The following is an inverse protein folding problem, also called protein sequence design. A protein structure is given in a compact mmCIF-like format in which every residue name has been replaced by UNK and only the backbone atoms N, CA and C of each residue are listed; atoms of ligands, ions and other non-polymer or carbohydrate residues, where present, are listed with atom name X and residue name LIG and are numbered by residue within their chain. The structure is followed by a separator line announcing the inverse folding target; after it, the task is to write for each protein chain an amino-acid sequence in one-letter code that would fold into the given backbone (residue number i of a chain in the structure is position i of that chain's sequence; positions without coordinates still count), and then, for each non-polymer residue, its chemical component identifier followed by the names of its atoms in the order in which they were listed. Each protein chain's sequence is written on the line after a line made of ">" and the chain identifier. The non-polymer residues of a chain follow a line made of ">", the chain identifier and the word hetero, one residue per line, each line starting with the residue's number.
data_IF_276112851853
#
_entry.id   IF_276112851853
#
_cell.length_a   1.000
_cell.length_b   1.000
_cell.length_c   1.000
_cell.angle_alpha   90.00
_cell.angle_beta   90.00
_cell.angle_gamma   90.00
#
_symmetry.space_group_name_H-M   'P 1'
#
loop_
_entity.id
_entity.type
_entity.pdbx_description
1 polymer ?
#
# COMPACT_ATOMS: atom_id res chain seq x y z
N UNK A 1 20.64 11.28 -13.32
CA UNK A 1 20.30 12.58 -12.36
C UNK A 1 19.01 12.50 -11.96
N UNK A 2 18.89 12.09 -10.41
CA UNK A 2 17.55 11.96 -10.51
C UNK A 2 16.62 12.28 -9.06
N UNK A 3 15.54 12.50 -9.04
CA UNK A 3 14.22 13.51 -8.88
C UNK A 3 13.39 12.59 -7.64
N UNK A 4 12.85 12.93 -6.94
CA UNK A 4 11.97 11.75 -5.88
C UNK A 4 10.50 12.73 -6.62
N UNK A 5 9.95 11.09 -7.02
CA UNK A 5 8.23 11.02 -7.48
C UNK A 5 7.22 10.29 -6.42
N UNK A 6 6.27 10.54 -6.87
CA UNK A 6 5.05 9.66 -5.84
C UNK A 6 4.98 8.40 -7.14
N UNK A 7 5.17 6.94 -6.40
CA UNK A 7 5.06 5.72 -6.44
C UNK A 7 3.84 5.73 -6.96
N UNK A 8 3.45 5.77 -8.23
CA UNK A 8 1.93 5.16 -9.00
C UNK A 8 1.86 3.83 -9.13
N UNK A 9 2.69 3.08 -8.66
CA UNK A 9 2.36 1.49 -9.15
C UNK A 9 2.17 0.65 -8.08
N UNK A 10 1.63 1.14 -6.56
CA UNK A 10 0.79 0.05 -5.70
C UNK A 10 -0.42 -0.01 -6.27
N UNK A 11 -1.39 0.88 -6.76
CA UNK A 11 -2.76 0.43 -7.49
C UNK A 11 -2.87 -0.43 -8.48
N UNK A 12 -1.37 -0.99 -8.93
CA UNK A 12 -1.61 -2.37 -10.09
C UNK A 12 -0.90 -3.24 -9.98
N UNK A 13 -0.34 -3.81 -8.39
CA UNK A 13 -0.07 -5.03 -8.09
C UNK A 13 -0.92 -5.87 -7.29
N UNK A 14 -1.70 -6.34 -8.36
CA UNK A 14 -1.87 -7.49 -8.59
C UNK A 14 -1.08 -8.87 -8.70
N UNK A 15 -0.58 -8.75 -7.28
CA UNK A 15 0.33 -10.51 -7.36
C UNK A 15 -0.39 -11.13 -7.76
N UNK A 16 -0.36 -12.35 -8.40
CA UNK A 16 -0.87 -13.37 -8.70
C UNK A 16 -0.39 -14.00 -7.67
N UNK A 17 -1.05 -14.85 -6.60
CA UNK A 17 -0.08 -15.63 -5.43
C UNK A 17 0.52 -16.70 -6.25
N UNK A 18 1.27 -17.39 -6.25
CA UNK A 18 2.25 -18.41 -7.56
C UNK A 18 2.18 -19.08 -6.51
N UNK A 19 1.28 -19.76 -6.25
CA UNK A 19 0.71 -21.46 -5.17
C UNK A 19 1.23 -22.57 -6.37
N UNK A 20 2.08 -23.09 -6.18
CA UNK A 20 2.59 -24.25 -7.18
C UNK A 20 1.25 -25.12 -6.66
N UNK A 21 -0.24 -25.52 -6.82
CA UNK A 21 -0.83 -26.33 -6.45
C UNK A 21 -0.93 -27.43 -6.96
N UNK A 22 -0.45 -28.63 -6.31
CA UNK A 22 -0.59 -30.02 -6.32
C UNK A 22 -1.58 -30.30 -6.94
N UNK A 23 -2.25 -31.19 -7.79
CA UNK A 23 -3.46 -31.63 -8.87
C UNK A 23 -4.17 -32.44 -7.87
N UNK A 24 -5.21 -32.35 -7.77
CA UNK A 24 -6.63 -33.30 -7.45
C UNK A 24 -8.16 -32.61 -8.09
N UNK A 25 -8.45 -33.41 -8.36
CA UNK A 25 -9.58 -33.13 -9.93
C UNK A 25 -10.78 -32.33 -9.28
N UNK A 26 -11.33 -31.47 -10.15
CA UNK A 26 -12.17 -30.83 -10.22
C UNK A 26 -13.41 -31.14 -11.07
N UNK A 27 -14.31 -31.76 -10.58
CA UNK A 27 -15.73 -32.16 -11.11
C UNK A 27 -15.96 -30.84 -11.69
N UNK A 28 -16.06 -30.59 -12.44
CA UNK A 28 -16.81 -29.96 -13.82
C UNK A 28 -18.32 -30.04 -13.83
N UNK A 29 -19.37 -29.66 -13.03
CA UNK A 29 -20.66 -29.85 -13.38
C UNK A 29 -21.37 -28.63 -14.12
N UNK A 30 -21.39 -28.70 -15.57
CA UNK A 30 -21.96 -27.77 -16.65
C UNK A 30 -23.73 -28.49 -16.88
N UNK A 31 -23.80 -27.17 -16.29
CA UNK A 31 -25.85 -26.85 -15.94
C UNK A 31 -26.11 -26.18 -17.59
N UNK A 32 -26.67 -27.64 -19.05
CA UNK A 32 -27.73 -26.69 -19.74
C UNK A 32 -28.93 -26.58 -19.28
N UNK A 33 -29.97 -26.27 -19.92
CA UNK A 33 -31.24 -25.88 -19.57
C UNK A 33 -32.23 -26.72 -19.99
N UNK A 34 -33.31 -27.41 -19.52
CA UNK A 34 -34.00 -28.14 -20.28
C UNK A 34 -35.28 -27.80 -19.37
N UNK A 35 -36.54 -26.75 -19.67
CA UNK A 35 -38.19 -26.97 -20.33
C UNK A 35 -39.00 -27.96 -19.43
N UNK A 36 -39.63 -27.08 -18.86
CA UNK A 36 -41.48 -27.40 -18.41
C UNK A 36 -41.87 -28.68 -18.30
N UNK A 37 -42.56 -28.42 -16.85
CA UNK A 37 -43.91 -29.20 -17.01
C UNK A 37 -44.45 -28.47 -15.34
N UNK A 38 -45.99 -28.54 -15.79
CA UNK A 38 -46.41 -27.73 -15.09
C UNK A 38 -47.00 -27.70 -13.83
N UNK A 39 -47.43 -26.89 -12.75
CA UNK A 39 -47.63 -26.69 -11.39
C UNK A 39 -49.43 -27.14 -10.70
N UNK A 40 -49.72 -27.52 -9.99
CA UNK A 40 -50.75 -27.42 -8.64
C UNK A 40 -50.30 -26.86 -7.19
N UNK A 41 -51.12 -26.12 -6.88
CA UNK A 41 -50.87 -24.75 -5.87
C UNK A 41 -51.13 -24.98 -4.78
N UNK A 42 -50.73 -23.79 -3.81
CA UNK A 42 -51.25 -23.28 -2.82
C UNK A 42 -50.21 -22.14 -1.59
N UNK A 43 -50.81 -21.29 -1.12
CA UNK A 43 -50.61 -20.22 -0.92
C UNK A 43 -49.85 -19.27 -0.70
N UNK A 44 -49.46 -17.50 -0.88
CA UNK A 44 -48.85 -16.87 -0.47
C UNK A 44 -49.66 -16.22 0.50
N UNK A 45 -49.76 -15.44 1.32
CA UNK A 45 -50.48 -14.26 1.95
C UNK A 45 -49.35 -13.35 3.00
N UNK A 46 -48.56 -12.79 2.96
CA UNK A 46 -48.54 -11.15 2.31
C UNK A 46 -49.24 -10.66 4.15
N UNK A 47 -48.47 -9.58 5.01
CA UNK A 47 -49.11 -8.99 6.03
C UNK A 47 -49.51 -7.62 5.48
N UNK A 48 -51.05 -6.95 5.83
CA UNK A 48 -50.77 -6.04 6.08
C UNK A 48 -51.66 -5.95 7.31
N UNK A 49 -51.00 -4.39 8.09
CA UNK A 49 -51.81 -3.96 9.42
C UNK A 49 -52.78 -3.36 8.93
N UNK A 50 -54.13 -2.69 10.04
CA UNK A 50 -53.88 -1.99 10.65
C UNK A 50 -54.55 -1.81 11.86
N UNK A 51 -54.61 -0.37 12.79
CA UNK A 51 -55.25 -0.27 13.79
C UNK A 51 -56.42 -0.50 14.38
N UNK A 52 -56.48 -0.50 16.16
CA UNK A 52 -57.43 0.48 16.90
C UNK A 52 -58.46 -0.23 17.91
N UNK A 53 -58.30 -0.45 18.94
CA UNK A 53 -59.45 0.02 19.88
C UNK A 53 -59.94 -1.04 20.66
N UNK A 54 -60.04 -1.15 21.61
CA UNK A 54 -60.78 -0.79 22.94
C UNK A 54 -61.69 -1.85 24.14
N UNK A 55 -61.70 -2.24 25.24
CA UNK A 55 -62.63 -2.53 26.16
C UNK A 55 -62.20 -3.44 26.83
N UNK A 56 -61.87 -3.91 27.75
CA UNK A 56 -61.81 -5.17 28.61
C UNK A 56 -63.37 -4.92 29.63
N UNK A 57 -63.92 -6.20 30.01
CA UNK A 57 -63.78 -6.99 31.48
C UNK A 57 -63.94 -8.48 31.35
N UNK A 58 -63.16 -8.56 33.05
CA UNK A 58 -63.09 -9.58 33.49
C UNK A 58 -63.54 -11.20 33.60
N UNK A 59 -62.20 -11.86 34.00
CA UNK A 59 -62.20 -13.25 34.03
C UNK A 59 -63.04 -14.58 34.28
N UNK A 60 -63.13 -15.39 33.52
CA UNK A 60 -63.63 -16.73 34.37
C UNK A 60 -63.69 -17.60 33.38
N UNK A 61 -62.62 -18.86 33.68
CA UNK A 61 -62.45 -20.07 33.64
C UNK A 61 -62.13 -21.04 32.39
N UNK A 62 -60.92 -21.27 32.03
CA UNK A 62 -60.19 -22.79 31.41
C UNK A 62 -60.73 -22.73 29.88
N UNK A 63 -59.82 -22.50 28.85
CA UNK A 63 -59.27 -23.48 28.07
C UNK A 63 -58.39 -23.23 27.19
N UNK A 64 -57.10 -24.09 27.08
CA UNK A 64 -56.23 -23.79 26.45
C UNK A 64 -56.41 -24.13 24.77
N UNK A 65 -55.88 -22.63 23.95
CA UNK A 65 -55.24 -22.52 22.62
C UNK A 65 -54.30 -21.37 22.69
N UNK A 66 -53.37 -21.57 23.75
CA UNK A 66 -52.01 -20.78 23.16
C UNK A 66 -51.69 -21.39 21.79
N UNK A 67 -51.79 -20.22 20.97
CA UNK A 67 -50.92 -20.71 19.82
C UNK A 67 -49.67 -19.64 20.39
N UNK A 68 -48.89 -20.78 20.94
CA UNK A 68 -47.70 -20.64 21.13
C UNK A 68 -46.65 -21.12 20.16
N UNK A 69 -46.02 -20.20 19.32
CA UNK A 69 -44.71 -20.03 18.25
C UNK A 69 -44.23 -19.93 19.31
N UNK A 70 -43.75 -20.52 20.21
CA UNK A 70 -42.73 -20.00 20.90
C UNK A 70 -41.82 -20.80 20.22
N UNK A 71 -41.01 -20.15 19.29
CA UNK A 71 -39.62 -20.37 18.61
C UNK A 71 -38.31 -20.50 19.55
N UNK A 72 -38.59 -22.07 20.46
CA UNK A 72 -37.47 -22.57 20.91
C UNK A 72 -36.48 -22.28 20.41
N UNK A 73 -35.49 -20.99 20.75
CA UNK A 73 -34.34 -20.97 20.30
C UNK A 73 -33.32 -22.26 20.87
N UNK A 74 -32.70 -23.20 20.34
CA UNK A 74 -32.40 -24.11 21.16
C UNK A 74 -31.27 -24.13 21.98
N UNK A 75 -30.74 -24.72 23.18
CA UNK A 75 -29.55 -24.68 23.70
C UNK A 75 -28.33 -24.25 23.35
N UNK A 76 -27.50 -23.33 23.49
CA UNK A 76 -26.42 -23.16 22.91
C UNK A 76 -25.17 -24.37 23.55
N UNK A 77 -24.56 -24.71 22.98
CA UNK A 77 -23.63 -25.81 23.61
C UNK A 77 -21.98 -25.66 23.00
N UNK A 78 -21.81 -24.68 22.02
CA UNK A 78 -20.36 -23.77 22.34
C UNK A 78 -20.45 -22.92 20.45
N UNK A 79 -19.48 -22.17 20.56
CA UNK A 79 -19.07 -21.24 19.10
C UNK A 79 -18.55 -22.12 18.73
N UNK A 80 -18.44 -22.26 17.24
CA UNK A 80 -17.42 -23.17 16.26
C UNK A 80 -17.01 -22.12 14.98
N UNK A 81 -17.48 -21.38 15.22
CA UNK A 81 -17.01 -20.50 13.91
C UNK A 81 -17.61 -18.89 14.22
N UNK A 82 -16.53 -17.76 13.49
CA UNK A 82 -17.30 -16.06 14.24
C UNK A 82 -16.96 -16.19 12.13
N UNK A 83 -17.23 -14.74 12.09
CA UNK A 83 -17.35 -13.81 10.94
C UNK A 83 -18.16 -12.71 11.17
N UNK A 84 -17.58 -11.72 10.54
CA UNK A 84 -17.96 -10.18 10.39
C UNK A 84 -19.73 -10.12 9.65
N UNK A 85 -20.57 -9.34 10.49
CA UNK A 85 -22.18 -9.64 9.99
C UNK A 85 -22.06 -9.03 8.65
N UNK A 86 -22.54 -9.49 7.50
CA UNK A 86 -22.97 -9.11 6.63
C UNK A 86 -23.42 -7.64 6.65
N UNK A 87 -23.19 -6.73 6.30
CA UNK A 87 -24.03 -5.32 6.03
C UNK A 87 -24.27 -4.72 7.33
N UNK A 88 -24.05 -5.51 7.98
CA UNK A 88 -24.14 -4.24 9.90
C UNK A 88 -22.48 -4.25 10.61
N UNK A 89 -22.60 -3.47 11.78
CA UNK A 89 -21.29 -3.38 12.54
C UNK A 89 -21.61 -4.47 13.78
N UNK A 90 -21.34 -5.87 13.60
CA UNK A 90 -21.05 -6.87 14.35
C UNK A 90 -20.58 -8.10 13.70
N UNK A 91 -20.36 -9.02 14.77
CA UNK A 91 -19.93 -10.28 14.78
C UNK A 91 -21.54 -11.57 14.72
N UNK A 92 -21.27 -12.10 13.87
CA UNK A 92 -21.91 -13.44 13.87
C UNK A 92 -20.51 -14.96 13.89
N UNK A 93 -21.85 -15.91 14.90
CA UNK A 93 -21.28 -16.70 15.49
C UNK A 93 -21.64 -18.66 14.76
N UNK A 94 -21.24 -19.18 14.53
CA UNK A 94 -21.48 -20.63 14.40
C UNK A 94 -21.59 -21.01 15.40
N UNK A 95 -22.95 -21.18 15.87
CA UNK A 95 -23.36 -22.39 17.17
C UNK A 95 -23.60 -23.82 16.78
N UNK A 96 -22.92 -24.39 17.63
CA UNK A 96 -23.43 -25.97 17.66
C UNK A 96 -24.52 -25.86 19.30
N UNK A 97 -25.73 -26.24 18.24
CA UNK A 97 -26.76 -26.92 19.35
C UNK A 97 -26.65 -27.76 20.64
N UNK A 98 -27.35 -28.17 21.25
CA UNK A 98 -27.08 -28.99 22.41
C UNK A 98 -28.38 -30.59 21.83
N UNK A 99 -29.10 -29.40 21.70
CA UNK A 99 -30.22 -30.70 21.02
C UNK A 99 -30.06 -31.40 19.59
N UNK A 100 -28.82 -31.12 19.14
CA UNK A 100 -28.47 -31.86 18.03
C UNK A 100 -29.17 -30.87 16.51
N UNK A 101 -29.56 -29.83 16.38
CA UNK A 101 -30.03 -29.37 15.32
C UNK A 101 -28.44 -29.07 14.53
N UNK A 102 -28.89 -28.40 12.99
CA UNK A 102 -27.81 -28.38 12.28
C UNK A 102 -26.98 -26.94 13.31
N UNK A 103 -25.96 -26.82 12.75
CA UNK A 103 -25.04 -25.68 13.03
C UNK A 103 -25.42 -24.26 11.88
N UNK A 104 -25.82 -23.25 13.16
CA UNK A 104 -26.48 -22.09 12.21
C UNK A 104 -25.23 -20.75 12.76
N UNK A 105 -25.37 -19.81 11.90
CA UNK A 105 -25.08 -18.42 12.29
C UNK A 105 -25.65 -17.46 12.71
N UNK A 106 -25.84 -17.27 13.77
CA UNK A 106 -26.25 -16.23 14.52
C UNK A 106 -25.51 -15.04 15.21
N UNK A 107 -26.78 -13.73 15.36
CA UNK A 107 -25.43 -12.70 15.46
C UNK A 107 -25.32 -12.68 16.91
N UNK A 108 -24.44 -11.79 17.60
CA UNK A 108 -24.08 -11.98 18.96
C UNK A 108 -24.90 -11.22 19.75
N UNK A 109 -25.88 -10.57 19.17
CA UNK A 109 -27.27 -9.54 19.72
C UNK A 109 -28.04 -11.04 20.49
N UNK A 110 -28.32 -12.07 19.58
CA UNK A 110 -28.94 -12.93 20.57
C UNK A 110 -28.52 -14.14 21.29
N UNK A 111 -27.05 -14.01 21.27
CA UNK A 111 -26.51 -15.50 22.35
C UNK A 111 -25.83 -14.64 23.36
N UNK A 112 -25.77 -15.27 24.55
CA UNK A 112 -24.94 -15.01 25.50
C UNK A 112 -24.27 -14.59 25.73
N UNK A 113 -24.06 -13.27 26.42
CA UNK A 113 -22.72 -12.44 26.23
C UNK A 113 -21.23 -13.64 26.66
N UNK A 114 -21.58 -14.18 28.35
CA UNK A 114 -20.80 -15.05 28.84
C UNK A 114 -20.25 -15.98 27.66
N UNK A 115 -20.98 -16.60 27.07
CA UNK A 115 -20.41 -17.61 26.12
C UNK A 115 -19.88 -17.04 24.93
N UNK A 116 -19.95 -15.88 24.33
CA UNK A 116 -19.35 -15.02 23.44
C UNK A 116 -18.11 -14.33 24.35
N UNK A 117 -17.65 -14.38 25.57
CA UNK A 117 -16.50 -13.42 25.94
C UNK A 117 -15.95 -15.13 26.27
N UNK A 118 -16.33 -16.27 26.39
CA UNK A 118 -15.77 -16.80 26.66
C UNK A 118 -15.04 -17.95 25.20
N UNK A 119 -15.19 -17.38 24.35
CA UNK A 119 -14.77 -17.45 22.95
C UNK A 119 -13.74 -16.71 22.54
N UNK A 120 -14.66 -15.19 22.91
CA UNK A 120 -13.40 -14.04 22.42
C UNK A 120 -12.37 -13.45 23.17
N UNK A 121 -12.71 -13.98 24.46
CA UNK A 121 -11.92 -13.21 25.75
C UNK A 121 -10.05 -14.05 25.47
N UNK A 122 -10.03 -15.33 24.69
CA UNK A 122 -8.56 -15.72 24.66
C UNK A 122 -8.01 -14.90 23.15
N UNK A 123 -8.55 -14.91 22.55
CA UNK A 123 -8.27 -13.66 21.64
C UNK A 123 -7.70 -13.02 21.66
N UNK A 124 -8.81 -11.85 22.52
CA UNK A 124 -8.26 -10.63 22.70
C UNK A 124 -7.37 -10.19 23.89
N UNK A 125 -6.85 -11.24 24.74
CA UNK A 125 -6.01 -11.31 25.49
C UNK A 125 -4.80 -12.01 25.14
N UNK A 126 -4.78 -12.23 24.31
CA UNK A 126 -3.67 -13.04 22.74
C UNK A 126 -3.20 -11.63 22.12
N UNK A 127 -3.75 -10.79 21.90
CA UNK A 127 -3.76 -9.85 20.52
C UNK A 127 -3.14 -8.81 21.73
N UNK A 128 -3.99 -8.09 23.03
CA UNK A 128 -3.52 -7.54 23.39
C UNK A 128 -1.96 -6.62 24.60
N UNK A 129 -1.70 -8.36 24.69
CA UNK A 129 -0.40 -8.96 24.86
C UNK A 129 0.59 -9.38 24.29
N UNK A 130 0.46 -8.94 22.83
CA UNK A 130 1.27 -9.58 21.79
C UNK A 130 1.87 -11.07 21.98
N UNK A 131 0.93 -11.54 22.19
CA UNK A 131 1.61 -13.32 22.64
C UNK A 131 1.13 -14.02 21.30
N UNK A 132 2.39 -14.22 20.51
CA UNK A 132 2.40 -14.97 19.02
C UNK A 132 2.24 -16.10 19.06
N UNK A 133 2.53 -17.04 20.84
CA UNK A 133 1.93 -18.45 20.46
C UNK A 133 0.73 -18.48 20.44
N UNK A 134 0.10 -17.35 21.89
CA UNK A 134 -1.29 -17.78 21.74
C UNK A 134 -2.25 -17.75 20.60
N UNK A 135 -2.17 -16.38 19.70
CA UNK A 135 -2.60 -16.48 19.08
C UNK A 135 -2.45 -17.34 17.66
N UNK A 136 -1.40 -18.38 17.66
CA UNK A 136 -1.01 -18.87 16.60
C UNK A 136 -1.59 -20.16 17.12
N UNK A 137 -1.76 -20.95 17.98
CA UNK A 137 -2.45 -21.87 18.38
C UNK A 137 -3.89 -21.41 18.38
N UNK A 138 -4.33 -20.19 18.51
CA UNK A 138 -6.09 -19.97 18.08
C UNK A 138 -6.38 -19.95 16.76
N UNK A 139 -5.35 -19.35 15.94
CA UNK A 139 -5.23 -19.51 14.05
C UNK A 139 -5.53 -21.14 13.66
N UNK A 140 -4.56 -21.67 14.88
CA UNK A 140 -4.58 -23.11 14.11
C UNK A 140 -5.91 -23.81 14.64
N UNK A 141 -6.49 -23.60 15.60
CA UNK A 141 -7.42 -24.13 15.81
C UNK A 141 -8.65 -24.21 15.26
N UNK A 142 -9.24 -25.72 14.77
CA UNK A 142 -10.26 -25.59 13.62
C UNK A 142 -11.35 -25.56 14.07
N UNK A 143 -11.51 -24.26 14.74
CA UNK A 143 -13.02 -23.48 15.41
C UNK A 143 -13.26 -22.34 14.26
N UNK A 144 -12.73 -22.23 13.17
CA UNK A 144 -13.18 -21.34 12.07
C UNK A 144 -13.38 -19.80 12.27
N UNK A 145 -12.39 -19.58 13.16
CA UNK A 145 -12.35 -18.24 13.66
C UNK A 145 -11.70 -17.22 12.72
N UNK A 146 -12.66 -16.09 12.57
CA UNK A 146 -12.37 -15.14 11.54
C UNK A 146 -11.36 -14.24 12.32
N UNK A 147 -10.42 -14.43 11.63
CA UNK A 147 -9.08 -13.16 11.87
C UNK A 147 -9.03 -11.96 11.97
N UNK A 148 -10.09 -11.41 11.20
CA UNK A 148 -10.63 -9.64 10.89
C UNK A 148 -11.77 -10.15 12.60
N UNK A 149 -11.75 -10.52 13.06
CA UNK A 149 -12.72 -10.08 14.17
C UNK A 149 -12.31 -8.77 14.81
N UNK A 150 -13.54 -7.75 14.96
CA UNK A 150 -13.43 -6.78 15.22
C UNK A 150 -14.25 -6.73 16.86
N UNK A 151 -13.50 -5.54 17.69
CA UNK A 151 -14.21 -5.52 18.71
C UNK A 151 -15.10 -4.34 18.75
N UNK A 152 -15.72 -4.02 19.86
CA UNK A 152 -16.80 -2.38 19.80
C UNK A 152 -16.13 -1.15 19.19
N UNK A 153 -14.93 -0.94 18.96
CA UNK A 153 -14.16 -0.04 18.24
C UNK A 153 -13.89 0.07 17.15
N UNK A 154 -14.50 -1.47 16.27
CA UNK A 154 -14.07 -1.80 15.18
C UNK A 154 -12.51 -2.40 15.01
N UNK A 155 -11.94 -2.43 15.31
CA UNK A 155 -10.35 -3.18 15.59
C UNK A 155 -10.18 -4.39 15.55
N UNK A 156 -9.74 -4.91 14.76
CA UNK A 156 -8.81 -6.25 14.25
C UNK A 156 -8.07 -6.30 16.01
N UNK A 157 -7.54 -7.70 15.94
CA UNK A 157 -6.26 -7.83 16.59
C UNK A 157 -4.56 -7.54 15.71
N UNK A 158 -4.82 -7.20 14.42
CA UNK A 158 -3.92 -6.67 13.62
C UNK A 158 -3.37 -4.91 14.12
N UNK A 159 -4.83 -4.27 14.05
CA UNK A 159 -4.21 -2.81 14.74
C UNK A 159 -3.46 -2.72 15.89
N UNK A 160 -4.03 -4.08 17.00
CA UNK A 160 -3.67 -4.23 18.40
C UNK A 160 -2.05 -4.20 18.39
N UNK A 161 -1.89 -5.12 17.69
CA UNK A 161 -0.33 -5.74 17.74
C UNK A 161 0.57 -4.86 16.90
N UNK A 162 0.17 -3.76 15.62
CA UNK A 162 1.08 -3.39 15.27
C UNK A 162 1.27 -2.18 16.02
N UNK A 163 0.25 -1.91 17.24
CA UNK A 163 0.28 -0.55 18.05
C UNK A 163 1.56 -0.71 19.09
N UNK A 164 1.70 -2.09 18.95
CA UNK A 164 1.96 -2.69 20.17
C UNK A 164 3.70 -2.94 19.76
N UNK A 165 4.16 -3.09 18.32
CA UNK A 165 5.37 -3.12 17.69
C UNK A 165 5.37 -4.13 17.72
N UNK A 166 5.16 -5.55 17.45
CA UNK A 166 5.02 -7.00 17.90
C UNK A 166 4.87 -7.22 16.26
N UNK A 167 6.36 -7.80 15.35
CA UNK A 167 6.71 -8.27 14.45
C UNK A 167 6.03 -9.62 13.67
N UNK A 168 6.56 -10.21 14.94
CA UNK A 168 6.03 -12.08 14.86
C UNK A 168 4.33 -11.95 14.81
N UNK A 169 3.37 -10.78 15.43
CA UNK A 169 2.50 -11.49 15.26
C UNK A 169 1.73 -10.69 14.18
N UNK A 170 2.04 -9.84 13.66
CA UNK A 170 2.00 -9.15 12.40
C UNK A 170 2.55 -10.35 11.18
N UNK A 171 3.27 -10.83 11.45
CA UNK A 171 3.20 -11.48 10.42
C UNK A 171 2.37 -12.89 10.68
N UNK A 172 2.43 -13.55 11.55
CA UNK A 172 1.21 -14.53 11.66
C UNK A 172 -0.03 -14.48 11.23
N UNK A 173 -0.53 -12.91 11.80
CA UNK A 173 -1.69 -12.84 11.30
C UNK A 173 -2.49 -12.40 9.65
N UNK A 174 -0.99 -12.24 9.22
CA UNK A 174 -0.81 -11.38 7.88
C UNK A 174 -0.69 -12.95 6.47
N UNK A 175 0.17 -13.58 7.50
CA UNK A 175 -0.21 -15.34 6.73
C UNK A 175 -1.36 -15.97 6.97
N UNK A 176 -1.96 -15.94 7.83
CA UNK A 176 -3.20 -16.03 8.07
C UNK A 176 -5.06 -15.26 7.33
N UNK A 177 -4.07 -14.23 6.88
CA UNK A 177 -4.83 -13.98 5.71
C UNK A 177 -5.66 -12.57 6.16
N UNK A 178 -5.25 -12.00 7.19
CA UNK A 178 -5.52 -10.59 7.66
C UNK A 178 -5.81 -9.18 6.75
N UNK A 179 -6.97 -8.81 6.84
CA UNK A 179 -7.21 -7.54 6.16
C UNK A 179 -5.83 -6.91 6.72
N UNK A 180 -5.15 -6.26 5.70
CA UNK A 180 -4.11 -5.36 6.25
C UNK A 180 -4.28 -3.92 6.01
N UNK A 181 -5.69 -3.54 5.33
CA UNK A 181 -6.02 -2.10 4.85
C UNK A 181 -6.80 -2.20 5.45
N UNK A 182 -7.56 -2.68 6.95
CA UNK A 182 -9.03 -2.48 7.38
C UNK A 182 -9.02 -1.15 8.35
N UNK A 183 -10.30 -0.71 8.40
CA UNK A 183 -10.29 0.67 9.28
C UNK A 183 -10.82 0.32 10.19
N UNK A 184 -10.37 0.83 11.34
CA UNK A 184 -11.28 1.05 12.42
C UNK A 184 -12.39 2.16 12.60
N UNK A 185 -13.26 1.85 13.24
CA UNK A 185 -14.80 2.80 13.43
C UNK A 185 -14.71 4.06 14.52
N UNK A 186 -13.19 4.19 14.88
CA UNK A 186 -13.07 5.35 15.87
C UNK A 186 -12.52 6.78 15.25
N UNK A 187 -11.67 5.97 14.13
CA UNK A 187 -11.18 7.05 13.09
C UNK A 187 -10.66 6.73 12.19
N UNK A 188 -11.03 5.25 11.45
CA UNK A 188 -10.71 4.82 10.14
C UNK A 188 -9.21 4.41 10.03
N UNK A 189 -8.46 4.24 11.60
CA UNK A 189 -6.83 4.07 11.47
C UNK A 189 -7.12 2.58 10.82
N UNK A 190 -5.75 2.49 10.33
CA UNK A 190 -5.75 0.90 10.02
C UNK A 190 -4.18 0.68 10.64
N UNK A 191 -3.60 -0.70 10.20
CA UNK A 191 -2.26 -1.05 11.13
C UNK A 191 -1.10 -0.20 10.68
N UNK A 192 -1.33 0.42 9.44
CA UNK A 192 0.23 1.40 9.03
C UNK A 192 0.04 2.58 9.89
N UNK A 193 -1.16 2.95 10.57
CA UNK A 193 -2.01 4.22 11.46
C UNK A 193 -1.09 4.07 12.96
N UNK A 194 -1.53 2.90 12.77
CA UNK A 194 -1.13 2.52 14.61
C UNK A 194 0.35 2.39 14.63
N UNK A 195 0.98 1.64 13.50
CA UNK A 195 2.75 1.31 14.09
C UNK A 195 3.10 3.12 13.51
N UNK A 196 2.60 3.53 13.21
CA UNK A 196 3.21 5.23 12.84
C UNK A 196 3.13 5.87 13.88
N UNK A 197 1.52 6.01 14.70
CA UNK A 197 1.35 6.69 15.85
C UNK A 197 1.98 6.16 17.65
N UNK A 198 2.15 4.50 17.23
CA UNK A 198 3.05 4.61 18.31
C UNK A 198 4.55 4.33 18.25
N UNK A 199 5.04 4.90 16.66
CA UNK A 199 6.50 4.72 16.72
C UNK A 199 7.13 3.56 16.65
N UNK A 200 6.84 2.59 15.60
CA UNK A 200 7.10 1.00 15.30
C UNK A 200 7.57 1.34 14.19
N UNK A 201 8.64 1.45 13.69
CA UNK A 201 9.54 1.43 12.43
C UNK A 201 9.39 -0.23 11.79
N UNK A 202 10.17 -1.00 12.35
CA UNK A 202 10.12 -1.84 12.26
C UNK A 202 8.57 -2.91 12.00
N UNK A 203 7.66 -2.82 12.51
CA UNK A 203 6.20 -3.23 11.98
C UNK A 203 5.55 -2.32 10.94
N UNK A 204 6.21 -0.95 10.97
CA UNK A 204 5.69 -0.25 9.49
C UNK A 204 6.39 -0.90 8.45
N UNK A 205 7.70 -0.54 8.08
CA UNK A 205 8.31 -1.51 7.24
C UNK A 205 7.93 -2.92 7.08
N UNK A 206 7.36 -4.17 8.05
CA UNK A 206 7.09 -5.00 7.43
C UNK A 206 5.46 -5.24 7.33
N UNK A 207 4.87 -4.24 7.85
CA UNK A 207 2.96 -4.05 6.89
C UNK A 207 4.19 -3.78 5.16
N UNK A 208 4.73 -2.92 5.03
CA UNK A 208 4.91 -2.62 3.57
C UNK A 208 5.26 -3.64 2.80
N UNK A 209 5.66 -4.15 2.88
CA UNK A 209 6.77 -5.94 2.67
C UNK A 209 5.51 -6.65 2.57
N UNK A 210 4.46 -6.95 3.45
CA UNK A 210 3.52 -7.59 3.40
C UNK A 210 2.51 -7.06 2.08
N UNK A 211 2.63 -5.66 1.78
CA UNK A 211 1.28 -5.17 0.76
C UNK A 211 0.28 -4.74 1.25
N UNK A 212 0.50 -3.79 2.70
CA UNK A 212 -0.43 -2.34 2.98
C UNK A 212 -0.46 -1.44 2.09
N UNK A 213 -1.15 -0.88 1.94
CA UNK A 213 -1.70 0.23 1.39
C UNK A 213 -0.57 1.66 2.22
N UNK A 214 0.25 2.48 1.69
CA UNK A 214 0.27 3.88 2.51
C UNK A 214 -0.18 4.63 2.02
N UNK A 215 -1.20 4.73 0.97
CA UNK A 215 -1.93 5.63 0.73
C UNK A 215 -3.56 5.86 1.07
N UNK A 216 -3.84 4.98 2.15
CA UNK A 216 -4.88 5.01 3.11
C UNK A 216 -4.94 6.03 3.82
N UNK A 217 -6.30 6.53 3.99
CA UNK A 217 -6.64 7.74 4.65
C UNK A 217 -6.90 7.93 6.04
N UNK A 218 -7.39 8.00 6.76
CA UNK A 218 -8.09 7.89 8.23
C UNK A 218 -9.14 8.86 7.91
N UNK A 219 -10.05 8.93 9.19
CA UNK A 219 -11.30 10.07 8.80
C UNK A 219 -11.24 11.53 9.05
N UNK A 220 -9.76 12.02 8.86
CA UNK A 220 -9.40 13.29 9.16
C UNK A 220 -8.77 13.29 7.59
N UNK A 221 -8.64 12.54 6.35
CA UNK A 221 -7.71 12.53 5.36
C UNK A 221 -6.75 12.63 5.46
N UNK A 222 -5.67 11.85 6.60
CA UNK A 222 -4.41 12.19 6.89
C UNK A 222 -4.39 10.53 6.49
N UNK A 223 -3.00 10.30 5.30
CA UNK A 223 -1.68 8.92 5.73
C UNK A 223 -1.28 8.88 6.60
N UNK A 224 -0.75 7.80 7.18
CA UNK A 224 0.35 7.11 7.95
C UNK A 224 1.52 8.10 8.30
N UNK A 225 1.73 8.30 6.74
CA UNK A 225 2.93 8.99 6.50
C UNK A 225 2.69 11.06 7.35
N UNK A 226 1.66 11.55 7.11
CA UNK A 226 0.82 12.57 7.45
C UNK A 226 0.95 12.38 9.32
N UNK A 227 0.34 11.47 9.46
CA UNK A 227 0.05 11.18 10.61
C UNK A 227 1.50 11.24 11.05
N UNK A 228 2.27 10.52 11.18
CA UNK A 228 3.94 10.62 11.60
C UNK A 228 4.36 11.84 11.76
N UNK A 229 4.34 12.52 10.36
CA UNK A 229 4.97 14.09 10.10
C UNK A 229 4.21 15.18 11.22
N UNK A 230 2.62 14.45 11.52
CA UNK A 230 2.51 15.87 12.16
C UNK A 230 2.64 15.30 13.63
N UNK A 231 2.41 14.01 14.37
CA UNK A 231 3.22 13.39 15.54
C UNK A 231 4.87 14.15 15.38
N UNK A 232 5.94 14.09 14.85
CA UNK A 232 6.71 14.50 14.73
C UNK A 232 7.19 16.72 15.23
N UNK A 233 6.25 16.67 14.30
CA UNK A 233 5.71 18.36 14.34
C UNK A 233 6.06 18.82 16.02
N UNK A 234 4.73 18.17 16.64
CA UNK A 234 4.60 18.68 18.21
C UNK A 234 5.33 18.18 19.05
N UNK A 235 5.91 17.07 18.73
CA UNK A 235 7.08 16.19 19.79
C UNK A 235 8.05 17.52 20.45
N UNK A 236 7.59 17.58 21.54
CA UNK A 236 9.13 18.49 21.98
C UNK A 236 10.37 18.49 21.68
N UNK A 237 11.51 19.18 21.38
CA UNK A 237 12.80 19.04 20.97
C UNK A 237 14.01 19.26 22.14
N UNK A 238 13.15 19.82 23.34
CA UNK A 238 14.24 20.06 24.66
C UNK A 238 14.94 18.68 25.51
N UNK A 239 13.68 18.00 25.30
CA UNK A 239 13.87 16.83 26.28
C UNK A 239 14.14 15.41 26.07
N UNK A 240 15.13 15.02 26.32
CA UNK A 240 16.22 13.63 26.37
C UNK A 240 15.16 12.25 26.04
N UNK A 241 14.12 12.22 26.64
CA UNK A 241 12.92 11.32 26.71
C UNK A 241 12.29 11.45 25.63
N UNK A 242 12.27 12.61 25.17
CA UNK A 242 11.53 12.67 23.44
C UNK A 242 12.84 12.55 22.47
N UNK A 243 14.13 12.88 22.77
CA UNK A 243 14.76 12.49 21.45
C UNK A 243 14.49 11.30 20.83
N UNK A 244 14.37 10.19 21.83
CA UNK A 244 14.28 8.78 21.02
C UNK A 244 12.80 8.43 20.29
N UNK A 245 11.68 9.27 20.88
CA UNK A 245 10.79 9.09 20.33
C UNK A 245 10.63 9.84 18.66
N UNK A 246 11.88 11.09 18.76
CA UNK A 246 11.56 11.99 17.66
C UNK A 246 12.58 11.23 16.38
N UNK A 247 13.51 10.77 16.87
CA UNK A 247 14.46 9.42 16.31
C UNK A 247 13.58 8.47 15.26
N UNK A 248 12.50 7.50 16.03
CA UNK A 248 12.25 6.52 15.93
C UNK A 248 10.60 6.87 14.90
N UNK A 249 10.23 8.50 14.94
CA UNK A 249 9.16 8.63 13.89
C UNK A 249 10.03 9.06 12.56
N UNK A 250 10.95 9.91 12.76
CA UNK A 250 12.34 10.40 11.88
C UNK A 250 12.35 8.93 11.04
N UNK A 251 12.48 7.64 11.49
CA UNK A 251 13.06 6.15 10.82
C UNK A 251 11.45 5.54 10.57
N UNK A 252 10.50 5.99 10.60
CA UNK A 252 9.14 5.68 10.55
C UNK A 252 9.01 6.50 9.36
N UNK A 253 9.12 7.77 9.01
CA UNK A 253 8.83 8.68 7.81
C UNK A 253 9.55 8.27 7.21
N UNK A 254 11.14 8.28 6.98
CA UNK A 254 11.64 7.21 6.34
C UNK A 254 11.52 6.24 5.53
N UNK A 255 10.73 5.42 6.47
CA UNK A 255 10.78 3.96 5.88
C UNK A 255 9.46 4.12 4.89
N UNK A 256 7.90 5.23 5.25
CA UNK A 256 7.01 5.49 4.35
C UNK A 256 7.75 6.26 3.13
N UNK A 257 8.44 6.79 3.46
CA UNK A 257 8.83 7.68 2.28
C UNK A 257 10.04 7.08 1.19
N UNK A 258 10.46 6.27 1.51
CA UNK A 258 11.08 5.17 1.37
C UNK A 258 10.45 4.09 0.09
N UNK A 259 9.22 3.76 0.46
CA UNK A 259 8.15 3.39 -0.28
C UNK A 259 6.91 4.18 -1.00
N UNK A 260 6.45 4.81 -0.87
CA UNK A 260 6.10 6.21 -1.59
C UNK A 260 6.56 6.82 -2.40
N UNK A 261 7.85 7.21 -2.42
CA UNK A 261 8.78 8.27 -3.01
C UNK A 261 10.24 7.42 -3.90
N UNK A 262 9.82 7.25 -5.38
CA UNK A 262 11.22 6.38 -6.10
C UNK A 262 12.04 7.64 -6.41
N UNK A 263 13.52 7.64 -6.77
CA UNK A 263 13.92 8.33 -7.70
C UNK A 263 13.72 8.26 -8.74
N UNK A 264 13.59 8.91 -9.74
CA UNK A 264 13.18 9.38 -11.39
C UNK A 264 14.03 10.00 -12.12
N UNK A 265 14.48 9.22 -12.93
CA UNK A 265 15.58 10.13 -13.89
C UNK A 265 14.86 11.52 -15.02
N UNK A 266 15.62 12.72 -14.44
CA UNK A 266 14.83 14.03 -15.14
C UNK A 266 15.47 13.96 -16.53
N UNK A 267 14.67 14.49 -17.54
CA UNK A 267 15.21 14.85 -18.36
C UNK A 267 15.24 16.11 -18.87
N UNK A 268 14.68 16.73 -17.89
CA UNK A 268 15.09 17.66 -18.09
C UNK A 268 14.03 19.06 -17.52
N UNK A 269 14.71 20.68 -16.67
CA UNK A 269 13.40 21.29 -15.96
C UNK A 269 13.15 22.14 -17.38
N UNK A 270 11.61 22.62 -17.15
CA UNK A 270 11.07 23.51 -18.49
C UNK A 270 10.78 24.90 -17.68
N UNK A 271 10.45 24.84 -16.36
CA UNK A 271 9.82 26.04 -16.01
C UNK A 271 10.49 26.59 -14.23
N UNK A 272 10.28 27.09 -13.65
CA UNK A 272 10.52 28.09 -12.51
C UNK A 272 9.23 28.43 -11.98
N UNK A 273 9.02 28.44 -10.80
CA UNK A 273 8.26 29.16 -10.03
C UNK A 273 8.29 29.48 -8.65
N UNK A 274 7.46 30.08 -7.86
CA UNK A 274 7.64 30.49 -6.62
C UNK A 274 9.25 30.84 -6.37
N UNK A 275 9.28 31.38 -4.79
CA UNK A 275 10.38 31.72 -4.01
C UNK A 275 10.83 30.91 -2.68
N UNK A 276 12.35 31.09 -2.32
CA UNK A 276 12.21 30.51 -0.76
C UNK A 276 11.77 29.37 -1.23
N UNK A 277 11.35 28.99 0.26
CA UNK A 277 11.16 27.51 0.52
C UNK A 277 10.25 26.57 -0.61
N UNK A 278 9.53 27.33 -1.16
CA UNK A 278 8.42 26.88 -2.19
C UNK A 278 8.86 27.20 -3.53
N UNK A 279 10.14 27.28 -3.61
CA UNK A 279 10.91 26.90 -5.30
C UNK A 279 10.50 26.19 -5.65
N UNK A 280 9.94 25.73 -7.29
CA UNK A 280 9.54 24.78 -7.64
C UNK A 280 9.73 24.88 -9.28
N UNK A 281 10.17 23.72 -10.04
CA UNK A 281 10.45 23.72 -11.30
C UNK A 281 9.56 22.15 -12.02
N UNK A 282 9.42 22.82 -12.91
CA UNK A 282 8.45 21.72 -13.66
C UNK A 282 9.12 21.10 -14.54
N UNK A 283 9.38 19.92 -14.16
CA UNK A 283 10.33 18.82 -14.63
C UNK A 283 9.28 17.59 -15.56
N UNK A 284 10.42 17.33 -16.65
CA UNK A 284 10.53 16.70 -17.80
C UNK A 284 10.88 15.44 -17.47
N UNK A 285 9.84 14.04 -17.18
CA UNK A 285 10.59 12.64 -16.91
C UNK A 285 10.86 11.99 -18.24
N UNK A 286 11.83 11.20 -18.12
CA UNK A 286 12.43 10.54 -18.68
C UNK A 286 11.73 9.28 -19.57
N UNK A 287 10.95 8.77 -18.64
CA UNK A 287 9.98 7.16 -18.74
C UNK A 287 8.75 7.81 -19.46
N UNK A 288 8.91 9.04 -19.89
CA UNK A 288 7.59 9.90 -21.03
C UNK A 288 6.49 10.00 -19.51
N UNK A 289 6.26 10.36 -18.62
CA UNK A 289 5.19 10.34 -17.72
C UNK A 289 5.04 12.23 -17.67
N UNK A 290 3.65 12.49 -17.49
CA UNK A 290 3.34 13.77 -17.30
C UNK A 290 4.32 14.56 -16.73
N UNK A 291 4.51 15.91 -17.69
CA UNK A 291 5.07 17.00 -16.45
C UNK A 291 4.64 17.48 -15.39
N UNK A 292 5.94 17.20 -13.73
CA UNK A 292 4.97 17.88 -13.18
C UNK A 292 6.05 18.77 -12.23
N UNK A 293 5.04 19.53 -11.30
CA UNK A 293 6.32 20.79 -10.39
C UNK A 293 6.51 19.95 -9.30
N UNK A 294 7.94 19.92 -9.41
CA UNK A 294 8.54 19.27 -8.14
C UNK A 294 9.42 20.34 -7.04
N UNK A 295 9.11 20.41 -6.04
CA UNK A 295 9.98 21.36 -4.94
C UNK A 295 11.69 20.88 -5.29
N UNK A 296 12.58 22.17 -5.32
CA UNK A 296 13.79 22.43 -5.41
C UNK A 296 14.13 21.35 -4.46
N UNK A 297 13.68 20.82 -3.38
CA UNK A 297 14.39 20.42 -2.32
C UNK A 297 14.51 18.80 -3.01
N UNK A 298 13.87 18.29 -3.92
CA UNK A 298 13.51 17.20 -4.15
C UNK A 298 14.63 17.19 -5.55
N UNK A 299 15.10 18.05 -6.03
CA UNK A 299 15.59 17.82 -7.40
C UNK A 299 17.03 18.24 -7.40
N UNK A 300 18.05 17.08 -7.81
CA UNK A 300 19.34 17.08 -8.10
C UNK A 300 19.93 18.73 -8.03
N UNK A 301 21.24 19.08 -7.26
CA UNK A 301 21.55 20.55 -7.01
C UNK A 301 22.38 20.67 -8.23
N UNK A 302 22.59 19.64 -9.35
CA UNK A 302 23.46 19.87 -10.24
C UNK A 302 21.87 20.14 -11.45
N UNK A 303 21.05 19.90 -11.49
CA UNK A 303 20.12 20.18 -12.29
C UNK A 303 19.34 21.63 -12.18
N UNK A 304 19.38 22.19 -10.58
CA UNK A 304 18.82 23.17 -11.10
C UNK A 304 20.28 24.70 -10.88
N UNK A 305 21.40 23.86 -10.66
CA UNK A 305 22.84 24.72 -11.04
C UNK A 305 22.60 24.92 -13.15
N UNK A 306 22.50 24.08 -13.39
CA UNK A 306 22.52 23.62 -15.07
C UNK A 306 21.67 24.43 -15.59
N UNK A 307 20.14 24.95 -15.00
CA UNK A 307 18.57 25.13 -15.55
C UNK A 307 19.41 26.70 -15.37
N UNK A 308 19.59 26.55 -14.35
CA UNK A 308 19.92 28.26 -13.69
C UNK A 308 20.87 29.09 -14.36
N UNK A 309 21.90 28.34 -14.74
CA UNK A 309 22.95 29.00 -15.61
C UNK A 309 22.33 29.13 -17.09
N UNK A 310 21.45 28.45 -17.38
CA UNK A 310 20.52 28.22 -18.45
C UNK A 310 21.28 27.05 -19.88
N UNK A 311 22.27 26.88 -19.35
CA UNK A 311 22.24 25.35 -19.77
C UNK A 311 21.51 24.62 -20.63
N UNK A 312 21.23 24.47 -21.58
CA UNK A 312 20.24 23.92 -22.50
C UNK A 312 21.16 22.69 -22.98
N UNK A 313 20.37 21.33 -22.48
CA UNK A 313 20.43 19.60 -22.42
C UNK A 313 20.60 19.65 -23.88
N UNK A 314 21.37 20.01 -24.89
CA UNK A 314 21.17 19.85 -26.28
C UNK A 314 22.23 18.71 -26.54
N UNK A 315 21.81 17.27 -27.42
CA UNK A 315 22.28 16.37 -28.05
C UNK A 315 23.25 16.70 -28.38
N UNK A 316 24.81 16.08 -28.15
CA UNK A 316 25.57 16.33 -29.31
C UNK A 316 25.37 14.87 -30.08
N UNK A 317 25.34 15.05 -31.55
CA UNK A 317 25.83 13.70 -32.71
C UNK A 317 27.18 13.58 -32.54
N UNK A 318 28.15 14.49 -32.61
CA UNK A 318 29.14 14.03 -32.57
C UNK A 318 30.43 15.40 -32.51
N UNK A 319 31.42 14.87 -32.13
CA UNK A 319 32.93 15.79 -32.14
C UNK A 319 33.11 15.81 -33.85
N UNK A 320 33.24 17.63 -34.40
CA UNK A 320 33.83 17.53 -35.67
C UNK A 320 35.38 17.85 -35.97
N UNK A 321 35.78 18.54 -34.60
CA UNK A 321 36.71 19.06 -34.25
C UNK A 321 37.50 19.43 -33.01
N UNK A 322 39.09 19.47 -32.64
CA UNK A 322 39.69 19.81 -31.60
C UNK A 322 40.98 20.97 -31.82
N UNK A 323 40.68 22.12 -31.34
CA UNK A 323 41.47 22.56 -30.93
C UNK A 323 42.12 23.14 -29.55
N UNK A 324 43.14 24.00 -29.29
CA UNK A 324 43.26 24.39 -27.77
C UNK A 324 42.84 25.89 -27.56
N UNK A 325 42.15 25.93 -26.74
CA UNK A 325 41.02 27.04 -25.83
C UNK A 325 42.38 27.95 -25.60
N UNK A 326 42.24 29.80 -25.31
CA UNK A 326 42.59 30.58 -25.32
C UNK A 326 43.30 30.55 -23.39
N UNK A 327 42.80 29.19 -22.38
CA UNK A 327 43.19 29.33 -21.01
C UNK A 327 44.02 27.95 -21.35
N UNK A 328 44.37 27.36 -22.52
CA UNK A 328 45.15 26.23 -22.32
C UNK A 328 44.46 25.19 -22.33
N UNK A 329 43.26 24.79 -22.65
CA UNK A 329 42.44 23.61 -22.20
C UNK A 329 42.23 23.00 -23.85
N UNK A 330 41.44 21.99 -23.83
CA UNK A 330 41.07 21.52 -25.26
C UNK A 330 39.88 21.93 -25.26
N UNK A 331 39.33 22.20 -26.24
CA UNK A 331 38.16 22.64 -26.87
C UNK A 331 37.65 21.93 -28.33
N UNK A 332 36.25 21.63 -28.04
CA UNK A 332 35.91 20.49 -29.36
C UNK A 332 34.87 21.40 -29.96
N UNK A 333 34.79 21.08 -31.21
CA UNK A 333 33.83 21.22 -31.98
C UNK A 333 32.88 20.49 -32.43
N UNK A 334 31.96 20.91 -31.39
CA UNK A 334 30.40 19.82 -31.02
C UNK A 334 29.47 20.35 -31.72
N UNK A 335 28.81 19.07 -32.88
CA UNK A 335 27.63 19.25 -33.61
C UNK A 335 26.50 18.37 -33.12
N UNK A 336 25.68 19.50 -33.34
CA UNK A 336 24.15 18.83 -32.52
C UNK A 336 23.37 18.54 -33.15
N UNK A 337 22.31 17.62 -32.16
CA UNK A 337 21.45 17.44 -32.88
C UNK A 337 19.87 18.56 -33.54
N UNK A 338 20.28 19.51 -32.47
CA UNK A 338 19.42 20.51 -32.67
C UNK A 338 19.43 21.98 -32.74
N UNK A 339 21.02 22.02 -32.56
CA UNK A 339 21.24 22.79 -33.82
C UNK A 339 22.40 23.19 -35.06
N UNK A 340 21.50 24.06 -35.85
CA UNK A 340 22.32 23.73 -37.23
C UNK A 340 23.81 24.16 -37.54
N UNK A 341 24.08 24.77 -36.56
CA UNK A 341 25.68 24.99 -36.56
C UNK A 341 26.63 24.87 -35.15
N UNK A 342 27.67 24.02 -35.50
CA UNK A 342 28.25 23.42 -34.69
C UNK A 342 29.23 24.02 -33.84
N UNK A 343 28.83 24.37 -32.59
CA UNK A 343 29.94 25.22 -31.26
C UNK A 343 31.28 25.06 -30.87
N UNK A 344 32.30 25.50 -30.30
CA UNK A 344 32.99 24.74 -29.35
C UNK A 344 32.35 25.39 -27.93
N UNK A 345 32.82 23.91 -27.30
CA UNK A 345 32.67 23.63 -26.00
C UNK A 345 33.95 23.04 -25.40
N UNK A 346 33.82 23.48 -24.21
CA UNK A 346 35.30 22.83 -23.43
C UNK A 346 35.47 21.55 -23.07
N UNK A 347 36.45 20.68 -23.07
CA UNK A 347 36.11 19.36 -22.90
C UNK A 347 35.56 19.00 -21.40
N UNK A 348 35.68 19.36 -20.47
CA UNK A 348 34.50 19.58 -19.85
C UNK A 348 32.79 19.48 -19.49
N UNK A 349 32.38 20.01 -21.03
CA UNK A 349 30.89 19.67 -21.38
C UNK A 349 31.03 18.94 -22.40
N UNK A 350 31.68 17.86 -23.19
CA UNK A 350 31.42 17.37 -24.20
C UNK A 350 31.57 15.88 -23.34
N UNK A 351 30.90 14.67 -24.09
CA UNK A 351 30.70 13.50 -23.36
C UNK A 351 32.40 13.14 -24.01
N UNK A 352 32.71 12.56 -22.94
CA UNK A 352 34.09 11.89 -23.52
C UNK A 352 34.23 10.40 -24.33
N UNK A 353 32.67 9.82 -24.37
CA UNK A 353 32.50 8.92 -25.17
C UNK A 353 32.77 9.05 -26.54
N UNK A 354 32.33 10.48 -27.15
CA UNK A 354 32.41 11.49 -28.32
C UNK A 354 33.72 11.72 -28.30
N UNK A 355 34.41 12.01 -27.53
CA UNK A 355 35.62 12.63 -27.88
C UNK A 355 36.62 11.35 -27.91
N UNK A 356 36.25 10.37 -27.20
CA UNK A 356 37.35 8.97 -27.33
C UNK A 356 36.98 8.65 -29.33
N UNK A 357 35.82 8.59 -29.43
CA UNK A 357 35.52 8.37 -31.11
C UNK A 357 36.67 9.09 -32.16
N UNK A 358 36.37 10.40 -31.33
CA UNK A 358 36.78 11.37 -32.54
C UNK A 358 38.33 11.02 -32.73
N UNK A 359 39.36 11.23 -31.24
CA UNK A 359 40.40 11.05 -31.38
C UNK A 359 40.65 9.37 -31.73
N UNK A 360 39.86 8.67 -31.59
CA UNK A 360 40.14 7.25 -32.68
C UNK A 360 40.58 7.43 -34.15
N UNK A 361 39.70 7.79 -34.70
CA UNK A 361 39.47 8.15 -35.93
C UNK A 361 40.54 8.85 -36.54
N UNK A 362 40.63 10.20 -35.54
CA UNK A 362 41.89 11.37 -36.32
C UNK A 362 43.25 10.27 -36.43
N UNK A 363 43.91 9.22 -35.32
CA UNK A 363 44.74 8.48 -35.17
C UNK A 363 44.85 7.44 -36.31
N UNK A 364 43.61 6.78 -36.68
CA UNK A 364 43.42 5.58 -37.74
C UNK A 364 44.01 6.80 -39.11
N UNK A 365 43.60 7.41 -39.08
CA UNK A 365 43.63 8.41 -40.51
C UNK A 365 45.21 9.47 -40.62
N UNK A 366 45.83 9.22 -39.29
CA UNK A 366 47.31 9.31 -39.33
C UNK A 366 48.01 8.15 -39.63
N UNK A 367 47.45 6.99 -39.14
CA UNK A 367 48.29 5.90 -39.78
C UNK A 367 48.20 5.39 -41.14
N UNK A 368 47.37 5.43 -42.22
CA UNK A 368 47.51 5.70 -43.08
C UNK A 368 47.95 6.50 -44.33
N UNK A 369 48.42 7.73 -43.47
CA UNK A 369 49.42 8.78 -44.38
C UNK A 369 50.78 8.55 -43.94
N UNK A 370 51.34 7.59 -43.50
CA UNK A 370 52.72 7.68 -42.94
C UNK A 370 53.32 6.12 -44.43
N UNK A 371 52.81 5.65 -44.88
CA UNK A 371 52.49 4.31 -45.38
C UNK A 371 53.24 4.77 -47.12
N UNK A 372 52.71 5.73 -47.56
CA UNK A 372 52.80 6.22 -49.31
C UNK A 372 53.70 6.82 -49.06
N UNK A 373 55.28 7.43 -48.24
CA UNK A 373 56.22 8.34 -48.43
C UNK A 373 58.02 7.52 -48.76
N UNK A 374 57.50 5.50 -48.44
CA UNK A 374 58.67 5.18 -48.65
C UNK A 374 58.79 3.93 -49.69
N UNK A 375 58.70 4.30 -50.81
CA UNK A 375 59.02 4.09 -52.25
C UNK A 375 59.20 4.94 -53.26
N UNK A 376 60.26 5.89 -53.61
CA UNK A 376 61.16 6.64 -54.64
C UNK A 376 62.55 6.69 -54.25
N UNK A 377 63.39 6.64 -55.05
CA UNK A 377 64.91 6.41 -54.67
C UNK A 377 65.44 5.27 -54.33
N UNK A 378 66.20 4.41 -54.52
CA UNK A 378 66.65 4.85 -56.51
C UNK A 378 67.32 3.41 -56.60
N UNK A 379 68.31 2.98 -57.44
CA UNK A 379 68.53 2.89 -58.87
C UNK A 379 69.19 1.41 -59.26
#
# INVERSE_FOLDING_TARGET
>A
MEALFVNQSLSRLKLSPNFTTSSFPSQSYRLKPTQKAHPTPTPICVIQNPEKQSQAPTLSGNQKRGNEDDEYYGEVDKIIGSRAAEGKTGMEYLIEWKDGHTPSWVSSDYIAKDVVAEYETPWWTAAKKADHNALKRLIEADDGRDIDAVDSDGRTALLFVSGLGSEECVRILAEAGADLDHRDNSGGLTALHMAAGYVKPGVAKLLMELGADPEVQDDRGRTPLDLAKEILKVTPKGNPMQFARRLGLESVIRALEEAVFEYAEVQELLEKRGKGDNLEYLVKWKDGDDNTWVKARFIGEDLIKDYEAGLEYAVAEGVLGKRLGDDGKNEYLVKWTDIDDATWEPEENVDPDLIKAFESDQDGNRVGNVETQLNKDGP
#
